data_IF_520866836283
#
_entry.id   IF_520866836283
#
_cell.length_a   1.000
_cell.length_b   1.000
_cell.length_c   1.000
_cell.angle_alpha   90.00
_cell.angle_beta   90.00
_cell.angle_gamma   90.00
#
_symmetry.space_group_name_H-M   'P 1'
#
loop_
_entity.id
_entity.type
_entity.pdbx_description
1 polymer ?
#
# COMPACT_ATOMS: atom_id res chain seq x y z
N UNK A 1 -19.67 -18.99 -15.32
CA UNK A 1 -18.18 -18.39 -15.64
C UNK A 1 -16.78 -18.80 -15.03
N UNK A 2 -16.56 -20.54 -15.31
CA UNK A 2 -15.60 -21.17 -14.39
C UNK A 2 -13.88 -21.26 -15.56
N UNK A 3 -13.58 -20.10 -15.97
CA UNK A 3 -12.54 -20.48 -16.90
C UNK A 3 -10.94 -20.54 -16.34
N UNK A 4 -10.64 -19.49 -15.33
CA UNK A 4 -9.49 -19.36 -14.77
C UNK A 4 -9.69 -19.42 -13.22
N UNK A 5 -8.70 -20.63 -13.27
CA UNK A 5 -9.07 -21.76 -11.81
C UNK A 5 -8.78 -20.93 -10.37
N UNK A 6 -9.42 -21.07 -9.54
CA UNK A 6 -10.01 -20.09 -8.36
C UNK A 6 -8.94 -19.25 -7.29
N UNK A 7 -7.41 -20.32 -7.81
CA UNK A 7 -6.12 -19.33 -7.36
C UNK A 7 -6.01 -18.17 -8.38
N UNK A 8 -6.15 -17.98 -9.70
CA UNK A 8 -5.95 -17.00 -10.64
C UNK A 8 -7.32 -15.76 -10.50
N UNK A 9 -8.57 -16.29 -10.50
CA UNK A 9 -9.24 -15.57 -10.06
C UNK A 9 -9.19 -14.38 -8.52
N UNK A 10 -8.43 -15.21 -7.34
CA UNK A 10 -8.28 -14.36 -6.17
C UNK A 10 -7.27 -13.47 -6.54
N UNK A 11 -6.02 -13.61 -7.36
CA UNK A 11 -4.96 -12.81 -7.51
C UNK A 11 -5.49 -11.79 -8.38
N UNK A 12 -6.72 -12.00 -9.18
CA UNK A 12 -7.40 -10.87 -9.95
C UNK A 12 -7.94 -10.21 -9.40
N UNK A 13 -8.81 -10.44 -8.14
CA UNK A 13 -9.45 -9.70 -6.95
C UNK A 13 -8.34 -8.89 -6.57
N UNK A 14 -7.38 -9.80 -5.74
CA UNK A 14 -6.12 -8.44 -5.36
C UNK A 14 -5.76 -7.29 -6.07
N UNK A 15 -5.74 -7.42 -7.40
CA UNK A 15 -5.27 -6.58 -8.24
C UNK A 15 -6.27 -5.29 -8.10
N UNK A 16 -7.23 -5.71 -8.55
CA UNK A 16 -8.77 -5.04 -8.43
C UNK A 16 -9.39 -4.23 -7.55
N UNK A 17 -8.92 -5.14 -6.43
CA UNK A 17 -9.06 -4.46 -4.74
C UNK A 17 -8.33 -3.71 -4.28
N UNK A 18 -6.95 -4.17 -5.03
CA UNK A 18 -6.02 -3.46 -4.26
C UNK A 18 -6.05 -1.90 -4.90
N UNK A 19 -6.09 -1.97 -6.08
CA UNK A 19 -6.77 -0.44 -6.66
C UNK A 19 -7.99 0.05 -6.15
N UNK A 20 -8.88 -0.81 -5.64
CA UNK A 20 -9.47 0.21 -5.03
C UNK A 20 -9.39 0.39 -3.01
N UNK A 21 -9.36 -0.61 -2.60
CA UNK A 21 -8.70 0.23 -1.35
C UNK A 21 -7.44 -1.35 -0.80
N UNK A 22 -6.81 -1.17 -1.17
CA UNK A 22 -5.32 -2.19 -0.08
C UNK A 22 -5.35 -2.76 1.04
N UNK A 23 -5.76 -1.34 1.51
CA UNK A 23 -6.22 -1.50 2.95
C UNK A 23 -7.12 -2.08 3.46
N UNK A 24 -8.55 -2.52 3.13
CA UNK A 24 -9.81 -3.16 3.16
C UNK A 24 -9.05 -4.37 2.71
N UNK A 25 -8.42 -4.26 1.90
CA UNK A 25 -8.71 -5.85 0.97
C UNK A 25 -7.18 -6.78 2.12
N UNK A 26 -6.32 -5.73 2.50
CA UNK A 26 -5.39 -6.75 3.98
C UNK A 26 -6.42 -7.36 4.97
N UNK A 27 -7.22 -6.23 5.58
CA UNK A 27 -8.33 -6.79 6.04
C UNK A 27 -8.77 -7.80 6.40
N UNK A 28 -9.98 -8.04 5.26
CA UNK A 28 -10.73 -9.34 4.35
C UNK A 28 -9.88 -9.89 4.52
N UNK A 29 -8.55 -10.14 3.93
CA UNK A 29 -7.60 -11.55 3.46
C UNK A 29 -7.07 -12.10 4.88
N UNK A 30 -6.93 -10.97 5.77
CA UNK A 30 -6.14 -11.17 7.31
C UNK A 30 -7.01 -12.40 7.97
N UNK A 31 -8.24 -11.70 7.59
CA UNK A 31 -9.55 -12.24 8.59
C UNK A 31 -9.89 -13.72 8.59
N UNK A 32 -9.44 -13.67 6.24
CA UNK A 32 -10.13 -15.27 5.64
C UNK A 32 -8.79 -15.92 6.12
N UNK A 33 -7.54 -15.57 6.28
CA UNK A 33 -6.07 -16.22 6.74
C UNK A 33 -6.70 -17.06 8.16
N UNK A 34 -6.95 -16.23 9.59
CA UNK A 34 -7.28 -16.53 10.67
C UNK A 34 -8.00 -17.70 11.03
N UNK A 35 -9.62 -17.79 9.85
CA UNK A 35 -10.58 -18.65 9.96
C UNK A 35 -9.73 -19.92 9.39
N UNK A 36 -8.36 -20.13 9.19
CA UNK A 36 -7.98 -21.45 8.76
C UNK A 36 -8.50 -22.27 7.48
N UNK A 37 -9.03 -21.83 6.44
CA UNK A 37 -9.11 -22.37 5.68
C UNK A 37 -8.06 -22.65 4.35
N UNK A 38 -6.39 -22.94 4.85
CA UNK A 38 -5.71 -23.50 4.12
C UNK A 38 -4.77 -23.01 3.28
N UNK A 39 -5.39 -21.84 2.86
CA UNK A 39 -4.92 -20.73 1.28
C UNK A 39 -4.40 -19.90 1.81
N UNK A 40 -3.67 -19.24 3.21
CA UNK A 40 -2.29 -18.41 3.62
C UNK A 40 -1.54 -17.97 2.84
N UNK A 41 -0.93 -19.10 1.97
CA UNK A 41 0.05 -18.12 1.08
C UNK A 41 -0.59 -17.51 0.02
N UNK A 42 -1.93 -18.03 -0.47
CA UNK A 42 -2.26 -17.25 -2.04
C UNK A 42 -3.16 -15.38 -1.36
N UNK A 43 -3.95 -15.68 -0.14
CA UNK A 43 -3.70 -14.65 0.46
C UNK A 43 -3.11 -13.41 0.85
N UNK A 44 -1.75 -14.43 1.53
CA UNK A 44 -0.67 -13.34 1.41
C UNK A 44 0.12 -12.68 -0.01
N UNK A 45 -0.06 -13.51 -0.93
CA UNK A 45 0.74 -13.12 -2.05
C UNK A 45 -0.80 -12.01 -2.85
N UNK A 46 -1.61 -11.95 -2.71
CA UNK A 46 -2.70 -10.99 -2.81
C UNK A 46 -2.80 -9.31 -1.90
N UNK A 47 -2.06 -9.79 -0.80
CA UNK A 47 -1.74 -8.76 0.00
C UNK A 47 -0.88 -7.97 -0.75
N UNK A 48 0.59 -8.80 -1.00
CA UNK A 48 1.52 -8.28 -1.35
C UNK A 48 1.48 -7.63 -2.74
N UNK A 49 0.57 -8.04 -3.49
CA UNK A 49 0.55 -7.86 -4.84
C UNK A 49 -0.78 -6.43 -4.26
N UNK A 50 -1.42 -6.05 -3.67
CA UNK A 50 -2.41 -4.95 -3.26
C UNK A 50 -1.62 -3.92 -3.27
N UNK A 51 -0.95 -4.02 -1.93
CA UNK A 51 0.39 -3.23 -1.37
C UNK A 51 1.50 -2.79 -2.74
N UNK A 52 1.80 -3.26 -3.84
CA UNK A 52 2.70 -2.95 -4.81
C UNK A 52 2.22 -2.45 -5.31
N UNK A 53 0.56 -2.28 -5.93
CA UNK A 53 0.15 -1.63 -7.06
C UNK A 53 -0.18 -0.18 -6.56
N UNK A 54 0.09 0.71 -5.64
CA UNK A 54 0.04 1.48 -4.67
C UNK A 54 1.29 2.62 -5.80
N UNK A 55 2.15 1.53 -5.81
CA UNK A 55 3.51 2.38 -6.17
C UNK A 55 3.50 2.95 -7.50
N UNK A 56 3.23 2.30 -8.64
CA UNK A 56 2.46 2.93 -9.89
C UNK A 56 1.62 3.84 -9.92
N UNK A 57 0.46 4.22 -8.89
CA UNK A 57 -0.36 4.78 -8.68
C UNK A 57 0.35 5.59 -8.28
N UNK A 58 0.83 6.11 -7.24
CA UNK A 58 1.38 7.22 -6.57
C UNK A 58 2.02 8.15 -7.98
N UNK A 59 3.45 7.67 -8.47
CA UNK A 59 3.86 7.64 -9.71
C UNK A 59 3.08 8.50 -10.88
N UNK A 60 1.84 7.72 -11.31
CA UNK A 60 0.73 8.55 -12.05
C UNK A 60 0.02 10.05 -11.69
N UNK A 61 -0.68 9.30 -10.47
CA UNK A 61 -1.16 10.48 -9.44
C UNK A 61 -0.18 11.93 -9.75
N UNK A 62 1.39 11.96 -8.97
CA UNK A 62 2.09 13.00 -8.70
C UNK A 62 2.41 13.41 -10.30
N UNK A 63 2.79 12.26 -11.00
CA UNK A 63 2.99 13.13 -12.64
C UNK A 63 1.91 13.62 -12.85
N UNK A 64 0.59 13.85 -12.96
CA UNK A 64 -0.28 14.56 -13.27
C UNK A 64 -0.41 16.09 -13.00
N UNK A 65 0.39 16.03 -12.02
CA UNK A 65 0.39 16.99 -11.12
C UNK A 65 2.10 18.07 -10.87
N UNK A 66 2.75 17.08 -10.93
CA UNK A 66 4.50 17.63 -10.74
C UNK A 66 4.70 16.54 -11.93
N UNK A 67 5.36 16.68 -12.87
CA UNK A 67 5.71 15.62 -13.87
C UNK A 67 7.32 15.71 -13.17
N UNK A 68 8.07 16.72 -13.12
CA UNK A 68 9.71 17.07 -12.14
C UNK A 68 9.86 16.05 -11.30
N UNK A 69 8.71 16.55 -10.40
CA UNK A 69 8.50 15.07 -8.81
C UNK A 69 8.39 13.44 -9.16
N UNK A 70 7.73 13.78 -10.08
CA UNK A 70 7.38 12.03 -10.14
C UNK A 70 8.91 11.99 -11.22
N UNK A 71 9.51 11.80 -11.36
CA UNK A 71 10.69 11.96 -12.03
C UNK A 71 11.85 11.73 -11.17
N UNK A 72 11.88 12.34 -10.16
CA UNK A 72 12.88 12.02 -8.84
C UNK A 72 11.76 10.65 -8.00
N UNK A 73 10.97 10.59 -8.27
CA UNK A 73 10.11 9.54 -7.19
C UNK A 73 10.36 8.03 -7.94
N UNK A 74 10.66 8.09 -9.08
CA UNK A 74 10.90 7.10 -10.43
C UNK A 74 12.21 5.88 -9.98
N UNK A 75 13.23 6.50 -9.45
CA UNK A 75 14.26 5.46 -8.69
C UNK A 75 14.22 4.37 -7.87
N UNK A 76 13.44 5.52 -6.70
CA UNK A 76 13.20 4.68 -5.47
C UNK A 76 11.90 4.19 -5.70
N UNK A 77 10.34 4.58 -6.26
CA UNK A 77 9.71 3.77 -6.41
C UNK A 77 9.51 2.55 -7.61
N UNK A 78 10.55 2.46 -8.43
CA UNK A 78 10.93 1.70 -9.09
C UNK A 78 11.80 0.54 -8.65
N UNK A 79 12.33 0.60 -7.70
CA UNK A 79 13.41 -0.22 -7.13
C UNK A 79 12.79 -0.89 -5.87
N UNK A 80 11.41 -0.42 -5.49
CA UNK A 80 10.29 -0.98 -4.38
C UNK A 80 9.63 -2.13 -4.85
N UNK A 81 9.15 -1.45 -6.50
CA UNK A 81 8.21 -1.92 -7.15
C UNK A 81 9.04 -3.13 -8.11
N UNK A 82 10.66 -3.21 -8.45
CA UNK A 82 10.94 -4.59 -8.81
C UNK A 82 10.98 -5.44 -7.73
N UNK A 83 11.51 -5.23 -6.65
CA UNK A 83 11.43 -5.75 -5.14
C UNK A 83 9.99 -6.44 -4.90
N UNK A 84 9.29 -5.80 -4.75
CA UNK A 84 7.95 -6.00 -4.02
C UNK A 84 7.56 -7.49 -5.46
N UNK A 85 7.25 -6.85 -6.73
CA UNK A 85 6.77 -7.65 -7.61
C UNK A 85 7.48 -9.15 -7.83
N UNK A 86 8.99 -8.75 -8.00
CA UNK A 86 9.90 -9.92 -7.97
C UNK A 86 9.98 -10.78 -6.97
N UNK A 87 9.57 -9.97 -5.57
CA UNK A 87 9.21 -10.95 -4.39
C UNK A 87 7.87 -11.81 -4.92
N UNK A 88 6.86 -11.14 -4.78
CA UNK A 88 5.24 -11.83 -5.30
C UNK A 88 5.60 -12.65 -6.26
N UNK A 89 6.21 -12.60 -7.65
CA UNK A 89 6.45 -13.50 -8.48
C UNK A 89 7.24 -14.91 -8.39
N UNK A 90 8.28 -14.52 -7.70
CA UNK A 90 9.34 -15.58 -7.41
C UNK A 90 8.53 -16.63 -6.42
N UNK A 91 7.39 -15.89 -5.11
CA UNK A 91 6.85 -16.44 -4.26
C UNK A 91 5.99 -17.65 -5.04
N UNK A 92 4.93 -16.82 -6.09
CA UNK A 92 4.35 -17.93 -6.86
C UNK A 92 4.83 -18.95 -7.58
N UNK A 93 6.16 -18.23 -8.11
CA UNK A 93 6.53 -19.86 -8.71
C UNK A 93 7.54 -20.80 -8.19
N UNK A 94 7.69 -20.39 -6.78
CA UNK A 94 8.59 -21.44 -6.35
C UNK A 94 8.07 -22.19 -5.10
N UNK A 95 7.51 -20.88 -4.33
CA UNK A 95 6.94 -21.53 -3.21
C UNK A 95 5.37 -22.27 -2.82
N UNK A 96 4.43 -21.92 -4.12
CA UNK A 96 3.01 -22.62 -4.02
C UNK A 96 3.10 -23.68 -4.12
N UNK A 97 2.96 -24.56 -3.56
CA UNK A 97 2.75 -26.16 -3.89
C UNK A 97 1.47 -26.14 -3.93
N UNK A 98 1.11 -26.94 -5.21
CA UNK A 98 -0.16 -27.27 -5.64
C UNK A 98 -1.24 -27.90 -4.37
N UNK A 99 -1.56 -26.86 -3.73
CA UNK A 99 -2.76 -27.51 -2.98
C UNK A 99 -4.08 -27.76 -3.81
N UNK A 100 -4.21 -28.93 -4.61
CA UNK A 100 -5.07 -29.45 -5.01
C UNK A 100 -6.96 -29.36 -4.40
N UNK A 101 -6.55 -28.43 -3.42
CA UNK A 101 -8.40 -28.21 -3.26
C UNK A 101 -9.01 -27.24 -3.73
N UNK A 102 -9.46 -27.53 -4.95
CA UNK A 102 -10.91 -27.10 -5.41
C UNK A 102 -11.54 -26.43 -4.80
N UNK A 103 -11.72 -25.30 -4.34
CA UNK A 103 -12.74 -24.33 -3.78
C UNK A 103 -13.38 -23.41 -4.46
N UNK A 104 -14.68 -23.44 -4.58
CA UNK A 104 -15.63 -22.27 -4.82
C UNK A 104 -14.78 -21.16 -3.72
N UNK A 105 -14.19 -20.11 -3.77
CA UNK A 105 -14.29 -18.75 -3.46
C UNK A 105 -15.41 -18.26 -4.14
N UNK A 106 -17.04 -18.11 -3.49
CA UNK A 106 -17.72 -17.48 -3.47
C UNK A 106 -17.14 -15.72 -3.33
N UNK A 107 -17.04 -14.93 -4.46
CA UNK A 107 -16.70 -13.35 -3.90
C UNK A 107 -17.62 -12.75 -3.09
N UNK A 108 -17.07 -13.13 -1.99
CA UNK A 108 -17.41 -12.47 -0.36
C UNK A 108 -16.86 -10.86 -0.53
N UNK A 109 -17.31 -10.05 -1.79
CA UNK A 109 -17.55 -9.36 -1.38
C UNK A 109 -19.26 -8.45 -1.28
N UNK A 110 -19.71 -8.99 -0.01
CA UNK A 110 -20.96 -8.55 0.83
C UNK A 110 -20.36 -7.11 1.17
N UNK A 111 -20.91 -6.51 0.44
CA UNK A 111 -20.75 -4.92 0.74
C UNK A 111 -21.87 -4.54 1.66
N UNK A 112 -21.90 -4.41 2.86
CA UNK A 112 -22.90 -4.15 3.61
C UNK A 112 -23.06 -2.90 4.38
N UNK A 113 -23.56 -1.94 3.38
CA UNK A 113 -24.19 -0.62 3.94
C UNK A 113 -22.44 0.40 5.11
N UNK A 114 -21.36 0.89 4.29
CA UNK A 114 -20.30 1.47 4.06
C UNK A 114 -20.43 2.85 4.54
N UNK A 115 -21.94 3.68 4.42
CA UNK A 115 -21.97 4.62 4.53
C UNK A 115 -21.45 5.70 5.73
N UNK A 116 -21.21 4.90 6.90
CA UNK A 116 -21.51 5.11 8.38
C UNK A 116 -19.70 4.71 7.91
N UNK A 117 -18.47 3.89 7.35
CA UNK A 117 -17.25 3.66 7.33
C UNK A 117 -16.95 4.89 5.91
N UNK A 118 -17.70 5.28 5.24
CA UNK A 118 -17.27 6.15 4.07
C UNK A 118 -16.86 7.81 4.68
N UNK A 119 -18.41 7.70 6.27
CA UNK A 119 -18.31 9.38 6.70
C UNK A 119 -17.28 9.23 7.83
N UNK A 120 -16.83 7.94 8.72
CA UNK A 120 -15.42 8.04 9.39
C UNK A 120 -14.23 8.07 9.00
N UNK A 121 -14.19 7.68 7.71
CA UNK A 121 -13.14 7.77 6.62
C UNK A 121 -13.28 9.44 6.10
N UNK A 122 -14.38 9.93 5.56
CA UNK A 122 -14.36 11.78 5.41
C UNK A 122 -13.83 12.09 6.85
N UNK A 123 -14.24 11.90 7.86
CA UNK A 123 -13.87 12.34 9.36
C UNK A 123 -12.54 12.52 9.56
N UNK A 124 -11.84 11.34 9.40
CA UNK A 124 -10.52 10.99 9.08
C UNK A 124 -9.65 11.52 8.39
N UNK A 125 -9.86 12.03 7.41
CA UNK A 125 -9.54 12.72 6.17
C UNK A 125 -9.70 14.53 6.41
N UNK A 126 -10.67 14.78 6.78
CA UNK A 126 -10.72 16.18 7.12
C UNK A 126 -9.96 16.64 8.39
N UNK A 127 -9.91 15.57 9.46
CA UNK A 127 -8.94 15.87 10.45
C UNK A 127 -7.84 15.70 10.22
N UNK A 128 -7.02 14.93 9.26
CA UNK A 128 -4.99 14.88 8.89
C UNK A 128 -5.10 16.08 7.55
N UNK A 129 -6.22 16.61 7.25
CA UNK A 129 -5.81 18.04 6.14
C UNK A 129 -5.85 19.28 7.23
N UNK A 130 -6.55 19.32 7.91
CA UNK A 130 -6.57 19.97 9.14
C UNK A 130 -5.36 19.95 10.29
N UNK A 131 -5.12 18.71 10.41
CA UNK A 131 -3.57 19.24 10.97
C UNK A 131 -2.43 18.90 10.90
N UNK A 132 -2.44 18.82 9.10
CA UNK A 132 -1.35 19.38 7.89
C UNK A 132 -1.21 20.57 7.70
N UNK A 133 -2.28 21.26 8.23
CA UNK A 133 -2.03 22.58 7.52
C UNK A 133 -1.45 23.30 8.93
N UNK A 134 -2.01 22.54 10.00
CA UNK A 134 -1.84 23.78 11.03
C UNK A 134 -0.36 23.44 11.40
N UNK A 135 0.00 22.06 11.53
CA UNK A 135 1.48 21.45 11.84
C UNK A 135 2.07 22.07 10.63
N UNK A 136 2.65 21.99 9.68
CA UNK A 136 3.01 23.00 8.72
C UNK A 136 3.23 24.34 9.08
N UNK A 137 2.00 25.13 9.20
CA UNK A 137 2.58 26.29 9.80
C UNK A 137 3.18 26.55 11.26
N UNK A 138 3.50 25.33 12.10
CA UNK A 138 4.07 25.68 13.03
C UNK A 138 5.34 24.73 13.42
N UNK A 139 5.84 24.24 12.65
CA UNK A 139 7.02 23.28 12.69
C UNK A 139 7.93 23.11 11.19
N UNK A 140 7.64 23.77 10.09
CA UNK A 140 8.24 23.50 8.98
C UNK A 140 8.43 21.86 8.23
N UNK A 141 9.68 21.77 7.88
CA UNK A 141 9.40 20.33 6.97
C UNK A 141 9.47 19.72 7.97
N UNK A 142 9.80 19.15 9.25
CA UNK A 142 9.56 18.29 10.38
C UNK A 142 8.18 18.12 10.40
N UNK A 143 7.35 18.80 10.09
CA UNK A 143 5.84 19.03 10.33
C UNK A 143 5.54 18.33 8.97
N UNK A 144 5.91 18.68 7.74
CA UNK A 144 5.25 18.03 6.79
C UNK A 144 5.88 16.11 6.65
N UNK A 145 7.29 15.93 7.43
CA UNK A 145 7.36 14.46 7.87
C UNK A 145 6.41 13.83 8.77
N UNK A 146 5.65 14.75 9.86
CA UNK A 146 4.88 13.69 10.30
C UNK A 146 3.56 13.79 9.81
N UNK A 147 3.09 15.08 9.25
CA UNK A 147 1.75 14.44 8.51
C UNK A 147 1.92 13.18 7.70
N UNK A 148 3.22 12.76 6.66
CA UNK A 148 3.35 11.88 5.83
C UNK A 148 3.45 10.29 6.79
N UNK A 149 3.73 10.36 7.99
CA UNK A 149 3.90 9.39 8.97
C UNK A 149 2.42 9.08 8.81
N UNK A 150 1.90 10.14 9.19
CA UNK A 150 0.08 10.08 10.05
C UNK A 150 -0.61 9.44 8.67
N UNK A 151 -0.77 10.25 7.64
CA UNK A 151 -1.27 9.94 6.23
C UNK A 151 -0.91 8.35 5.75
N UNK A 152 0.44 7.69 6.14
CA UNK A 152 0.97 6.85 5.46
C UNK A 152 -0.18 5.46 6.39
N UNK A 153 -0.51 6.20 7.87
CA UNK A 153 -1.37 4.86 8.35
C UNK A 153 -2.90 4.72 7.88
N UNK A 154 -3.54 5.61 6.92
CA UNK A 154 -4.32 5.73 6.30
C UNK A 154 -4.83 5.54 4.62
N UNK A 155 -4.22 6.69 4.00
CA UNK A 155 -4.48 6.81 2.76
C UNK A 155 -3.21 7.53 2.54
N UNK A 156 -2.03 7.14 1.25
CA UNK A 156 -1.12 7.65 0.66
C UNK A 156 -1.57 9.06 -0.80
N UNK A 157 -2.53 8.69 -1.28
CA UNK A 157 -2.77 9.08 -2.17
C UNK A 157 -3.00 10.56 -2.16
N UNK A 158 -3.70 10.80 -1.34
CA UNK A 158 -4.37 12.34 -0.64
C UNK A 158 -2.81 13.26 -0.54
N UNK A 159 -2.05 12.55 0.05
CA UNK A 159 -0.95 13.35 0.51
C UNK A 159 -0.29 13.36 -0.43
N UNK A 160 0.18 12.46 -1.15
CA UNK A 160 0.76 12.41 -2.53
C UNK A 160 0.71 13.43 -3.42
N UNK A 161 -0.66 14.01 -3.93
CA UNK A 161 -1.34 14.66 -4.56
C UNK A 161 -1.05 16.20 -3.96
N UNK A 162 -1.51 16.22 -2.29
CA UNK A 162 -1.11 17.59 -1.99
C UNK A 162 0.67 17.86 -2.04
N UNK A 163 1.31 17.43 -1.91
CA UNK A 163 2.81 17.02 -1.65
C UNK A 163 2.98 17.81 -3.23
N UNK A 164 2.87 17.66 -4.03
CA UNK A 164 3.06 17.12 -5.41
C UNK A 164 2.44 18.82 -6.14
N UNK A 165 1.43 19.31 -5.43
CA UNK A 165 0.93 20.28 -6.04
C UNK A 165 2.00 21.02 -5.62
N UNK A 166 2.21 21.63 -3.56
CA UNK A 166 2.95 22.13 -2.71
C UNK A 166 4.34 22.37 -3.59
N UNK A 167 5.01 21.11 -4.08
CA UNK A 167 5.88 21.89 -5.04
C UNK A 167 5.94 22.00 -5.92
N UNK A 168 4.86 22.07 -6.85
CA UNK A 168 4.39 22.69 -8.02
C UNK A 168 4.23 24.07 -7.84
N UNK A 169 3.78 24.32 -7.00
CA UNK A 169 3.80 25.52 -6.28
C UNK A 169 5.18 26.80 -5.76
N UNK A 170 5.86 25.54 -5.78
CA UNK A 170 7.45 26.10 -4.72
C UNK A 170 7.17 26.45 -3.61
N UNK A 171 5.69 25.66 -2.98
CA UNK A 171 5.35 25.83 -1.17
C UNK A 171 6.51 25.04 -0.36
N UNK A 172 7.13 23.91 -1.24
CA UNK A 172 7.61 22.96 -0.55
C UNK A 172 8.93 22.70 -1.53
N UNK A 173 10.10 22.07 -1.30
CA UNK A 173 11.18 21.73 -1.66
C UNK A 173 11.16 20.12 -2.21
N UNK A 174 11.26 20.41 -3.68
CA UNK A 174 11.09 18.95 -4.42
C UNK A 174 12.00 17.64 -3.28
N UNK A 175 12.72 17.54 -2.64
CA UNK A 175 13.52 16.72 -1.93
C UNK A 175 12.77 16.58 -0.72
N UNK A 176 11.98 17.23 0.02
CA UNK A 176 11.31 17.69 0.95
C UNK A 176 9.83 16.95 0.64
N UNK A 177 9.09 16.81 -0.37
CA UNK A 177 8.30 16.34 -1.41
C UNK A 177 8.28 14.82 -1.40
N UNK A 178 9.50 14.51 -1.87
CA UNK A 178 10.00 13.08 -2.61
C UNK A 178 9.71 12.15 -1.19
N UNK A 179 10.71 12.95 -0.18
CA UNK A 179 11.12 12.10 1.01
C UNK A 179 10.08 11.85 1.91
N UNK A 180 8.94 13.07 1.75
CA UNK A 180 7.73 12.64 2.78
C UNK A 180 6.74 12.12 1.95
N UNK A 181 6.42 11.57 0.58
CA UNK A 181 6.20 10.91 -0.20
C UNK A 181 6.28 9.30 0.13
N UNK A 182 8.05 9.16 0.20
CA UNK A 182 8.65 7.65 0.37
C UNK A 182 8.04 7.25 1.68
N UNK A 183 7.83 8.04 2.83
CA UNK A 183 7.98 8.18 4.34
C UNK A 183 6.43 7.67 4.39
N UNK A 184 5.61 8.44 4.06
CA UNK A 184 4.03 7.78 3.86
C UNK A 184 3.96 6.33 3.05
N UNK A 185 4.47 5.96 2.35
CA UNK A 185 4.55 4.19 1.62
C UNK A 185 4.91 3.32 2.13
N UNK A 186 6.37 3.89 3.04
CA UNK A 186 6.46 2.87 4.21
C UNK A 186 6.05 2.53 5.22
N UNK A 187 5.47 3.93 5.78
CA UNK A 187 4.50 3.47 6.96
C UNK A 187 3.21 2.93 6.32
N UNK A 188 2.80 2.70 5.47
CA UNK A 188 1.40 2.41 5.35
C UNK A 188 2.32 0.85 4.64
N UNK A 189 2.65 0.82 3.81
CA UNK A 189 3.42 -0.73 3.54
C UNK A 189 3.61 -1.30 5.00
N UNK A 190 4.30 -1.00 6.25
CA UNK A 190 4.56 -1.62 7.32
C UNK A 190 3.07 -1.45 8.39
N UNK A 191 2.27 -0.72 8.12
CA UNK A 191 0.74 -0.85 8.77
C UNK A 191 0.59 -2.17 8.13
N UNK A 192 0.16 -2.72 6.72
CA UNK A 192 -0.23 -3.64 6.22
C UNK A 192 0.24 -4.62 6.88
N UNK A 193 1.46 -4.81 6.80
CA UNK A 193 2.59 -6.30 7.09
C UNK A 193 2.15 -6.13 9.11
N UNK A 194 1.87 -5.40 9.30
CA UNK A 194 1.53 -5.32 10.74
C UNK A 194 -0.03 -5.97 11.10
N UNK A 195 -0.98 -5.47 10.39
CA UNK A 195 -2.53 -6.24 10.10
C UNK A 195 -2.90 -7.36 9.79
N UNK A 196 -1.53 -7.56 8.51
CA UNK A 196 -1.36 -9.32 8.29
C UNK A 196 -1.29 -10.18 9.17
N UNK A 197 0.12 -9.47 10.05
CA UNK A 197 1.36 -10.48 11.20
C UNK A 197 -0.23 -10.74 12.33
N UNK A 198 -1.33 -8.85 13.05
CA UNK A 198 -1.99 -8.97 14.28
C UNK A 198 -3.18 -9.96 13.99
N UNK A 199 -4.36 -10.00 12.52
CA UNK A 199 -4.98 -10.29 12.44
C UNK A 199 -5.07 -11.69 11.70
N UNK A 200 -3.99 -11.85 10.78
CA UNK A 200 -4.30 -13.02 9.83
C UNK A 200 -3.22 -14.11 10.61
N UNK A 201 -2.57 -13.34 11.85
CA UNK A 201 -1.67 -14.59 12.21
C UNK A 201 -0.36 -14.93 12.32
N UNK A 202 0.67 -15.57 12.77
CA UNK A 202 2.44 -15.51 12.61
C UNK A 202 2.56 -16.29 11.01
N UNK A 203 1.81 -16.72 10.58
CA UNK A 203 1.52 -17.81 9.28
C UNK A 203 2.12 -16.46 8.45
N UNK A 204 0.73 -16.06 8.30
CA UNK A 204 0.49 -15.00 6.79
C UNK A 204 1.29 -13.68 7.14
N UNK A 205 1.59 -13.46 8.63
CA UNK A 205 2.26 -12.21 8.51
C UNK A 205 3.61 -12.40 8.34
N UNK A 206 4.48 -13.77 8.23
CA UNK A 206 5.58 -13.59 8.45
C UNK A 206 5.77 -13.70 6.96
N UNK A 207 4.65 -14.34 5.98
CA UNK A 207 4.71 -14.48 4.49
C UNK A 207 4.90 -13.18 4.17
N UNK A 208 4.11 -12.53 4.50
CA UNK A 208 3.65 -11.25 3.97
C UNK A 208 4.97 -10.47 4.33
N UNK A 209 5.56 -10.59 5.47
CA UNK A 209 6.54 -9.45 5.62
C UNK A 209 7.93 -9.78 4.71
N UNK A 210 8.14 -11.48 4.47
CA UNK A 210 8.92 -11.62 3.99
C UNK A 210 9.42 -11.28 2.65
N UNK A 211 8.27 -10.24 1.83
CA UNK A 211 8.62 -9.51 0.94
C UNK A 211 8.38 -8.51 1.10
N UNK A 212 7.70 -7.91 2.06
CA UNK A 212 6.93 -6.34 2.16
C UNK A 212 8.35 -5.60 2.76
N UNK A 213 8.81 -6.21 3.71
CA UNK A 213 10.26 -5.95 4.65
C UNK A 213 11.47 -5.42 3.65
N UNK A 214 11.42 -6.28 2.66
CA UNK A 214 12.73 -5.97 1.51
C UNK A 214 12.64 -4.87 1.07
N UNK A 215 11.06 -4.67 0.27
CA UNK A 215 10.43 -3.69 -0.47
C UNK A 215 10.76 -2.37 0.23
N UNK A 216 10.34 -2.43 1.87
CA UNK A 216 10.56 -1.15 2.57
C UNK A 216 12.29 -0.69 2.94
N UNK A 217 12.88 -1.49 3.22
CA UNK A 217 14.23 -1.70 3.48
C UNK A 217 14.66 -1.06 1.92
N UNK A 218 14.45 -1.54 0.77
CA UNK A 218 15.24 -0.85 -0.47
C UNK A 218 14.26 0.56 -0.62
N UNK A 219 12.85 0.75 -0.30
CA UNK A 219 12.63 2.32 -0.43
C UNK A 219 13.51 3.11 0.69
N UNK A 220 13.70 2.80 1.94
CA UNK A 220 14.67 3.45 2.84
C UNK A 220 15.94 3.86 2.01
N UNK A 221 16.74 2.78 1.99
CA UNK A 221 18.13 3.37 1.07
C UNK A 221 18.06 4.09 0.06
N UNK A 222 17.08 3.85 -1.15
CA UNK A 222 17.62 4.34 -1.96
C UNK A 222 17.13 5.63 -1.74
N UNK A 223 15.90 6.15 -1.14
CA UNK A 223 15.70 7.45 -0.35
C UNK A 223 17.34 8.34 0.04
N UNK A 224 17.83 7.49 0.83
CA UNK A 224 19.03 7.98 1.08
C UNK A 224 20.29 8.27 0.44
N UNK A 225 19.98 7.73 -0.80
CA UNK A 225 20.94 8.13 -2.66
C UNK A 225 20.17 9.41 -3.34
N UNK A 226 19.24 10.17 -2.58
CA UNK A 226 18.68 11.58 -3.86
C UNK A 226 19.71 12.35 -2.88
N UNK A 227 20.58 12.22 -2.15
CA UNK A 227 21.33 13.24 -2.14
C UNK A 227 22.71 13.17 -2.29
#
# INVERSE_FOLDING_TARGET
MRILGSQRGLLLTSVFGGLVSSTALTLVFSRLARSGTGVTAVLAIGIVIASVTLLPRVVIEVGIVNPALASELIPVLGGMLLVGFGGALLWWRYGIRPQNKGMDVEPVLKNPLELTAALRFGLLLVSIMLFARAIQYMAGDAGIYALAAISGLADVDALSLSLAKMAADAQVAPSVATEAIVLAILVNTMVKTALAYVIGGKALGLSVASVLLPTVAVGGVLTLFLH
#
